data_IF_870902368593
#
_entry.id   IF_870902368593
#
_cell.length_a   1.000
_cell.length_b   1.000
_cell.length_c   1.000
_cell.angle_alpha   90.00
_cell.angle_beta   90.00
_cell.angle_gamma   90.00
#
_symmetry.space_group_name_H-M   'P 1'
#
loop_
_entity.id
_entity.type
_entity.pdbx_description
1 polymer ?
#
# COMPACT_ATOMS: atom_id res chain seq x y z
N UNK A 1 -1.75 5.10 4.87
CA UNK A 1 -1.51 6.14 5.31
C UNK A 1 -3.07 6.88 4.33
N UNK A 2 -3.40 8.03 5.14
CA UNK A 2 -4.77 8.77 4.77
C UNK A 2 -4.59 9.30 3.39
N UNK A 3 -5.39 8.92 2.92
CA UNK A 3 -5.40 9.64 1.48
C UNK A 3 -6.47 10.50 1.16
N UNK A 4 -6.96 11.34 0.24
CA UNK A 4 -7.94 12.16 -0.23
C UNK A 4 -9.46 11.98 -0.41
N UNK A 5 -10.10 12.14 -1.37
CA UNK A 5 -11.58 11.80 -1.93
C UNK A 5 -10.98 11.06 -2.97
N UNK A 6 -9.64 11.48 -3.63
CA UNK A 6 -9.38 10.70 -4.71
C UNK A 6 -9.11 9.41 -4.82
N UNK A 7 -8.98 9.06 -3.27
CA UNK A 7 -8.38 7.77 -3.09
C UNK A 7 -9.24 6.43 -3.64
N UNK A 8 -8.69 5.63 -4.37
CA UNK A 8 -9.36 4.55 -4.77
C UNK A 8 -10.60 4.57 -5.82
N UNK A 9 -10.40 6.01 -6.67
CA UNK A 9 -11.28 6.65 -7.68
C UNK A 9 -10.47 5.97 -8.95
N UNK A 10 -11.23 5.26 -10.01
CA UNK A 10 -10.38 5.36 -11.44
C UNK A 10 -9.70 6.51 -11.88
N UNK A 11 -10.91 7.21 -12.05
CA UNK A 11 -10.33 8.50 -12.55
C UNK A 11 -10.48 9.38 -11.11
N UNK A 12 -9.32 10.02 -10.69
CA UNK A 12 -8.89 10.85 -9.92
C UNK A 12 -7.70 10.93 -9.87
N UNK A 13 -6.91 11.96 -8.70
CA UNK A 13 -5.54 11.87 -8.81
C UNK A 13 -4.95 12.07 -6.74
N UNK A 14 -5.40 11.27 -5.94
CA UNK A 14 -4.88 11.08 -4.71
C UNK A 14 -3.62 11.75 -4.45
N UNK A 15 -3.66 12.08 -3.13
CA UNK A 15 -2.53 12.84 -2.35
C UNK A 15 -2.69 12.14 -0.86
N UNK A 16 -1.39 12.49 -0.31
CA UNK A 16 -1.38 12.65 1.25
C UNK A 16 -2.48 13.87 1.74
N UNK A 17 -3.09 13.05 2.95
CA UNK A 17 -3.81 14.30 3.51
C UNK A 17 -2.20 14.96 4.44
N UNK A 18 -1.87 14.53 4.91
CA UNK A 18 -0.72 14.87 5.92
C UNK A 18 0.60 14.87 5.54
N UNK A 19 1.00 16.42 5.90
CA UNK A 19 2.40 16.78 5.08
C UNK A 19 3.77 15.21 5.15
N UNK A 20 4.05 14.65 4.77
CA UNK A 20 5.21 13.49 4.85
C UNK A 20 6.39 14.29 4.48
N UNK A 21 7.55 13.76 5.53
CA UNK A 21 8.77 14.45 5.47
C UNK A 21 9.63 14.28 4.46
N UNK A 22 10.91 14.13 4.71
CA UNK A 22 11.96 14.41 3.87
C UNK A 22 12.50 12.27 3.32
N UNK A 23 11.91 11.74 4.06
CA UNK A 23 11.88 10.19 4.02
C UNK A 23 11.15 9.51 2.71
N UNK A 24 9.56 10.38 2.51
CA UNK A 24 9.48 9.95 1.32
C UNK A 24 9.73 10.45 0.16
N UNK A 25 10.43 12.24 0.35
CA UNK A 25 11.25 12.32 -1.26
C UNK A 25 12.09 11.63 -1.71
N UNK A 26 13.03 11.13 -0.81
CA UNK A 26 14.22 10.00 -0.76
C UNK A 26 13.89 8.87 -1.57
N UNK A 27 12.58 8.40 -0.98
CA UNK A 27 11.94 6.85 -1.71
C UNK A 27 10.99 7.28 -2.98
N UNK A 28 10.62 8.59 -2.82
CA UNK A 28 10.36 8.58 -4.39
C UNK A 28 11.46 9.12 -5.49
N UNK A 29 12.21 9.48 -5.29
CA UNK A 29 13.54 9.91 -6.22
C UNK A 29 14.28 8.55 -6.35
N UNK A 30 14.62 7.37 -5.45
CA UNK A 30 14.74 6.15 -5.82
C UNK A 30 13.63 5.24 -6.64
N UNK A 31 12.56 5.50 -5.93
CA UNK A 31 11.11 4.76 -7.30
C UNK A 31 11.69 5.13 -8.93
N UNK A 32 11.91 6.42 -8.84
CA UNK A 32 12.01 7.20 -10.64
C UNK A 32 13.34 6.81 -10.78
N UNK A 33 14.46 6.56 -10.05
CA UNK A 33 15.74 6.03 -10.62
C UNK A 33 15.59 4.18 -11.13
N UNK A 34 14.86 3.66 -10.31
CA UNK A 34 14.44 2.64 -10.80
C UNK A 34 13.67 2.50 -12.26
N UNK A 35 12.80 3.31 -12.08
CA UNK A 35 12.08 3.32 -13.92
C UNK A 35 12.78 3.71 -14.86
N UNK A 36 13.90 3.97 -14.36
CA UNK A 36 14.88 4.35 -15.69
C UNK A 36 15.56 3.24 -16.02
N UNK A 37 15.73 2.35 -15.37
CA UNK A 37 16.43 0.71 -15.72
C UNK A 37 15.43 -0.23 -16.31
N UNK A 38 16.16 -0.88 -16.70
CA UNK A 38 15.81 -1.63 -18.55
C UNK A 38 15.04 -3.18 -17.32
N UNK A 39 13.72 -3.27 -17.22
CA UNK A 39 13.92 -4.50 -16.21
C UNK A 39 14.85 -5.99 -16.71
N UNK A 40 14.85 -5.99 -17.64
CA UNK A 40 16.41 -6.57 -16.99
C UNK A 40 17.26 -6.67 -16.46
N UNK A 41 17.64 -5.68 -16.22
CA UNK A 41 18.74 -5.10 -15.44
C UNK A 41 18.19 -5.16 -14.06
N UNK A 42 17.38 -4.68 -14.08
CA UNK A 42 16.59 -4.58 -12.55
C UNK A 42 16.25 -5.98 -11.50
N UNK A 43 16.67 -7.36 -12.35
CA UNK A 43 17.02 -8.18 -12.23
C UNK A 43 18.48 -8.62 -11.48
N UNK A 44 19.11 -8.18 -12.30
CA UNK A 44 20.37 -7.98 -11.49
C UNK A 44 20.53 -7.44 -10.16
N UNK A 45 19.85 -6.39 -10.20
CA UNK A 45 19.73 -5.09 -9.35
C UNK A 45 19.04 -5.41 -7.86
N UNK A 46 18.05 -6.25 -8.01
CA UNK A 46 17.35 -7.17 -7.25
C UNK A 46 18.21 -7.65 -5.87
N UNK A 47 19.28 -7.80 -5.90
CA UNK A 47 20.32 -8.60 -4.87
C UNK A 47 20.72 -7.35 -4.37
N UNK A 48 20.45 -6.18 -4.56
CA UNK A 48 21.55 -4.73 -3.75
C UNK A 48 20.23 -4.34 -3.11
N UNK A 49 20.59 -3.66 -1.94
CA UNK A 49 20.06 -3.09 -0.78
C UNK A 49 19.49 -1.52 -1.63
N UNK A 50 19.80 -0.96 -2.77
CA UNK A 50 19.30 -0.21 -3.33
C UNK A 50 18.28 -0.52 -4.48
N UNK A 51 17.88 -1.74 -4.68
CA UNK A 51 16.91 -2.10 -5.53
C UNK A 51 15.44 -2.18 -5.15
N UNK A 52 15.38 -1.94 -3.91
CA UNK A 52 14.11 -1.37 -2.79
C UNK A 52 13.20 -0.61 -3.17
N UNK A 53 12.05 -1.05 -4.19
CA UNK A 53 10.87 -0.05 -4.28
C UNK A 53 9.94 0.36 -3.11
N UNK A 54 9.28 1.90 -2.83
CA UNK A 54 8.65 2.14 -2.66
C UNK A 54 7.03 2.15 -2.66
N UNK A 55 6.22 0.88 -2.39
CA UNK A 55 4.88 1.28 -2.19
C UNK A 55 3.90 1.87 -1.06
N UNK A 56 2.72 2.06 -1.35
CA UNK A 56 2.29 3.08 -0.72
C UNK A 56 0.52 2.66 -0.58
N UNK A 57 0.00 2.23 0.60
CA UNK A 57 -1.28 1.60 1.07
C UNK A 57 -1.77 2.87 1.18
N UNK A 58 -2.64 3.63 0.54
CA UNK A 58 -3.38 4.60 0.61
C UNK A 58 -5.17 4.36 0.93
N UNK A 59 -5.87 4.85 1.91
CA UNK A 59 -6.89 4.73 2.08
C UNK A 59 -7.88 6.27 2.30
N UNK A 60 -9.14 5.94 1.92
CA UNK A 60 -9.84 7.15 2.29
C UNK A 60 -11.25 6.37 2.94
N UNK A 61 -12.48 7.24 3.66
CA UNK A 61 -13.02 6.35 4.36
C UNK A 61 -14.34 7.77 3.54
N UNK A 62 -14.87 7.16 2.26
CA UNK A 62 -15.49 7.85 1.27
C UNK A 62 -17.62 7.35 2.33
N UNK A 63 -18.23 7.93 1.73
CA UNK A 63 -19.90 7.83 1.64
C UNK A 63 -19.70 6.98 0.17
N UNK A 64 -20.30 6.02 -0.08
CA UNK A 64 -20.96 5.08 -1.06
C UNK A 64 -21.93 5.84 -2.11
N UNK A 65 -22.07 5.28 -2.96
CA UNK A 65 -23.15 5.48 -3.98
C UNK A 65 -24.33 5.44 -3.30
N UNK A 66 -24.57 4.23 -2.13
CA UNK A 66 -26.11 4.06 -1.43
C UNK A 66 -25.79 4.95 -0.33
N UNK A 67 -25.18 5.64 0.26
CA UNK A 67 -24.83 7.00 1.07
C UNK A 67 -24.80 6.61 2.34
N UNK A 68 -23.92 5.63 2.65
CA UNK A 68 -23.57 4.42 3.59
C UNK A 68 -22.18 4.88 3.38
N UNK A 69 -21.05 4.57 4.29
CA UNK A 69 -19.84 4.43 4.51
C UNK A 69 -19.12 3.29 3.43
N UNK A 70 -17.66 3.65 3.12
CA UNK A 70 -16.99 2.83 2.75
C UNK A 70 -15.88 3.01 3.22
N UNK A 71 -14.95 1.71 2.91
CA UNK A 71 -13.34 2.35 2.41
C UNK A 71 -12.64 1.86 1.36
N UNK A 72 -12.11 2.75 0.60
CA UNK A 72 -11.54 2.88 -0.71
C UNK A 72 -10.39 2.95 -0.26
N UNK A 73 -9.47 2.02 -0.89
CA UNK A 73 -8.07 1.86 -0.69
C UNK A 73 -7.47 1.75 -2.09
N UNK A 74 -5.98 1.76 -1.94
CA UNK A 74 -5.49 1.39 -3.25
C UNK A 74 -3.63 1.31 -3.35
N UNK A 75 -3.47 0.65 -3.65
CA UNK A 75 -1.71 0.48 -3.13
C UNK A 75 -1.03 1.02 -4.70
N UNK A 76 -0.06 2.17 -4.32
CA UNK A 76 0.33 2.83 -5.14
C UNK A 76 1.59 3.57 -4.93
N UNK A 77 2.24 3.76 -6.82
CA UNK A 77 4.15 3.46 -6.19
C UNK A 77 4.39 5.43 -6.70
N UNK A 78 4.73 5.58 -5.46
CA UNK A 78 4.81 7.67 -6.29
C UNK A 78 5.99 8.08 -6.77
N UNK A 79 5.49 8.55 -7.82
CA UNK A 79 6.56 8.76 -8.69
C UNK A 79 7.27 10.24 -8.18
N UNK A 80 6.41 10.92 -7.99
CA UNK A 80 6.55 12.57 -7.88
C UNK A 80 5.87 13.23 -6.83
N UNK A 81 7.34 13.75 -5.80
CA UNK A 81 6.78 14.86 -4.72
C UNK A 81 7.24 16.14 -4.79
N UNK A 82 5.91 16.67 -4.47
CA UNK A 82 6.05 18.20 -4.31
C UNK A 82 5.77 19.18 -2.84
N UNK A 83 6.30 20.06 -2.66
CA UNK A 83 5.60 20.66 -1.63
C UNK A 83 5.09 19.55 -0.22
N UNK A 84 5.87 18.17 0.00
CA UNK A 84 5.17 17.63 1.40
C UNK A 84 4.21 16.65 0.93
N UNK A 85 3.88 16.55 -0.14
CA UNK A 85 2.47 15.60 -0.99
C UNK A 85 3.01 14.93 -1.75
N UNK A 86 2.65 13.91 -2.27
CA UNK A 86 2.60 13.16 -4.08
C UNK A 86 1.85 13.76 -4.62
N UNK A 87 2.06 14.19 -5.63
CA UNK A 87 1.46 14.80 -6.73
C UNK A 87 1.60 14.06 -8.27
N UNK A 88 1.98 12.63 -8.32
CA UNK A 88 2.40 12.26 -9.90
C UNK A 88 2.54 10.26 -8.96
N UNK A 89 1.76 9.65 -9.38
CA UNK A 89 1.88 8.21 -9.32
C UNK A 89 2.13 7.10 -10.57
N UNK A 90 3.26 6.70 -10.20
CA UNK A 90 3.42 5.48 -11.67
C UNK A 90 2.84 4.62 -11.76
N UNK A 91 2.43 3.95 -10.86
CA UNK A 91 1.52 2.86 -10.87
C UNK A 91 0.35 3.05 -9.88
N UNK A 92 -0.88 2.71 -9.67
CA UNK A 92 -2.03 2.50 -9.06
C UNK A 92 -3.07 1.15 -9.45
N UNK A 93 -2.72 0.71 -8.18
CA UNK A 93 -3.59 -0.94 -8.05
C UNK A 93 -4.38 -0.64 -6.95
N UNK A 94 -6.04 -0.25 -7.74
CA UNK A 94 -7.42 0.11 -7.05
C UNK A 94 -7.35 -1.29 -6.49
N UNK A 95 -7.95 -1.02 -5.27
CA UNK A 95 -8.70 -1.84 -4.49
C UNK A 95 -10.41 -2.04 -4.40
N UNK A 96 -11.10 -3.18 -4.10
CA UNK A 96 -12.43 -3.06 -3.93
C UNK A 96 -12.93 -1.90 -3.14
N UNK A 97 -13.90 -1.26 -2.89
CA UNK A 97 -14.23 -0.59 -2.15
C UNK A 97 -14.36 -1.47 -0.54
N UNK A 98 -14.27 -1.32 0.58
CA UNK A 98 -14.70 -2.45 1.55
C UNK A 98 -16.10 -1.55 2.43
N UNK A 99 -17.10 -1.80 1.98
CA UNK A 99 -17.93 -1.80 3.09
C UNK A 99 -18.12 -2.61 4.78
N UNK A 100 -18.06 -1.97 5.74
CA UNK A 100 -17.56 -2.24 7.27
C UNK A 100 -19.02 -3.10 7.48
N UNK A 101 -20.13 -2.60 7.21
CA UNK A 101 -21.55 -3.47 7.45
C UNK A 101 -21.47 -5.15 6.25
N UNK A 102 -20.67 -5.00 5.32
CA UNK A 102 -20.60 -5.99 4.27
C UNK A 102 -20.04 -7.37 5.08
N UNK A 103 -20.72 -8.21 4.92
CA UNK A 103 -20.38 -9.61 5.53
C UNK A 103 -18.92 -9.92 4.85
N UNK A 104 -17.98 -10.43 5.49
CA UNK A 104 -16.85 -10.95 5.04
C UNK A 104 -16.90 -11.56 4.24
N UNK A 105 -15.88 -11.70 2.68
CA UNK A 105 -16.44 -12.49 2.11
C UNK A 105 -15.07 -13.65 2.36
N UNK A 106 -15.93 -14.39 2.53
CA UNK A 106 -15.30 -15.55 2.95
C UNK A 106 -15.30 -16.51 1.59
N UNK A 107 -14.23 -16.53 0.94
CA UNK A 107 -13.73 -17.15 -0.66
C UNK A 107 -13.77 -18.56 -0.18
N UNK A 108 -15.56 -18.66 -0.85
CA UNK A 108 -15.52 -20.65 -0.51
C UNK A 108 -14.81 -21.96 -1.40
N UNK A 109 -14.17 -21.22 -2.75
CA UNK A 109 -13.50 -22.21 -3.37
C UNK A 109 -12.08 -22.20 -3.32
N UNK A 110 -11.76 -21.69 -1.89
CA UNK A 110 -10.18 -21.80 -1.53
C UNK A 110 -10.00 -23.13 -1.36
N UNK A 111 -8.85 -24.14 -1.56
CA UNK A 111 -8.11 -25.03 -1.66
C UNK A 111 -8.31 -25.26 0.07
N UNK A 112 -7.91 -24.55 0.96
CA UNK A 112 -7.98 -24.56 2.49
C UNK A 112 -8.97 -24.47 2.80
N UNK A 113 -10.50 -24.40 2.30
CA UNK A 113 -11.73 -24.81 2.98
C UNK A 113 -11.71 -22.88 3.67
N UNK A 114 -12.89 -22.83 4.45
CA UNK A 114 -13.23 -22.10 5.81
C UNK A 114 -12.10 -22.44 6.58
N UNK A 115 -11.27 -21.12 6.67
CA UNK A 115 -10.00 -20.87 7.76
C UNK A 115 -10.63 -21.16 9.35
N UNK A 116 -11.24 -21.48 9.45
CA UNK A 116 -11.58 -22.10 11.32
C UNK A 116 -10.66 -21.92 11.77
N UNK A 117 -10.35 -20.67 12.86
CA UNK A 117 -9.46 -20.22 13.75
C UNK A 117 -9.32 -21.41 14.31
N UNK A 118 -7.89 -22.08 14.15
CA UNK A 118 -7.41 -23.94 15.14
C UNK A 118 -6.58 -22.96 15.91
N UNK A 119 -7.46 -22.78 17.22
CA UNK A 119 -7.17 -22.16 18.36
C UNK A 119 -5.85 -20.72 18.17
N UNK A 120 -6.01 -20.42 19.52
CA UNK A 120 -4.67 -19.68 20.01
C UNK A 120 -3.00 -19.76 18.85
N UNK A 121 -2.70 -18.79 18.05
CA UNK A 121 -1.64 -18.59 17.41
C UNK A 121 -0.37 -18.65 18.40
N UNK A 122 0.31 -19.80 19.10
CA UNK A 122 1.54 -19.67 19.89
C UNK A 122 2.43 -19.63 18.95
N UNK A 123 3.00 -18.75 19.08
CA UNK A 123 4.07 -17.92 18.91
C UNK A 123 5.43 -17.99 19.10
N UNK A 124 6.75 -18.43 19.19
CA UNK A 124 7.78 -18.91 20.14
C UNK A 124 8.24 -17.53 19.92
N UNK A 125 8.66 -17.08 21.04
CA UNK A 125 9.51 -15.75 21.55
C UNK A 125 11.07 -16.03 22.33
N UNK A 126 11.70 -15.62 21.35
CA UNK A 126 13.25 -15.43 22.08
C UNK A 126 13.53 -14.47 22.62
N UNK A 127 13.86 -14.00 24.10
CA UNK A 127 14.24 -12.82 24.47
C UNK A 127 15.98 -12.59 23.94
N UNK A 128 15.64 -11.33 23.18
CA UNK A 128 17.56 -10.68 22.81
C UNK A 128 17.82 -10.78 24.21
N UNK A 129 19.05 -11.16 24.66
CA UNK A 129 19.82 -11.01 26.31
C UNK A 129 21.09 -10.05 25.30
N UNK A 130 21.08 -8.57 25.15
CA UNK A 130 22.20 -7.31 25.26
C UNK A 130 23.60 -8.20 25.51
N UNK A 131 23.96 -8.40 24.53
CA UNK A 131 25.72 -8.72 25.12
C UNK A 131 25.75 -7.18 25.54
N UNK A 132 26.63 -6.80 26.63
CA UNK A 132 27.39 -5.78 27.29
C UNK A 132 28.57 -6.13 26.27
#
# INVERSE_FOLDING_TARGET
MTGDMDTGLETGNPTNQASKGAVLRQAVDRNRQLEMFDPAIITDLANSEDATQLWILLYHVAVGADGKPELRAELSTPRRFDRKQIVEWSERLILEALRPESEPFMDQDSPTGPIEPTGPIDVPVERRTGTQ
#
